data_IF_549357588906
#
_entry.id   IF_549357588906
#
_cell.length_a   1.000
_cell.length_b   1.000
_cell.length_c   1.000
_cell.angle_alpha   90.00
_cell.angle_beta   90.00
_cell.angle_gamma   90.00
#
_symmetry.space_group_name_H-M   'P 1'
#
loop_
_entity.id
_entity.type
_entity.pdbx_description
1 polymer ?
#
# COMPACT_ATOMS: atom_id res chain seq x y z
N UNK A 1 4.47 20.35 -27.09
CA UNK A 1 3.90 19.77 -25.45
C UNK A 1 4.84 18.89 -25.15
N UNK A 2 6.33 19.28 -24.68
CA UNK A 2 7.40 18.47 -24.43
C UNK A 2 7.23 17.91 -22.89
N UNK A 3 6.95 16.72 -23.20
CA UNK A 3 6.65 16.12 -21.83
C UNK A 3 8.19 15.69 -21.31
N UNK A 4 8.37 16.90 -20.46
CA UNK A 4 9.40 16.67 -19.20
C UNK A 4 9.50 14.96 -18.68
N UNK A 5 10.72 13.92 -19.20
CA UNK A 5 10.96 12.86 -18.55
C UNK A 5 11.75 13.40 -17.06
N UNK A 6 11.18 13.20 -16.37
CA UNK A 6 11.98 13.00 -14.79
C UNK A 6 12.73 12.16 -14.94
N UNK A 7 13.93 12.57 -14.65
CA UNK A 7 15.21 11.80 -14.67
C UNK A 7 15.01 11.29 -13.24
N UNK A 8 14.62 10.03 -13.08
CA UNK A 8 14.74 8.93 -12.05
C UNK A 8 16.39 9.06 -11.35
N UNK A 9 16.74 9.65 -9.64
CA UNK A 9 18.37 9.39 -9.43
C UNK A 9 18.19 7.99 -9.92
N UNK A 10 19.92 7.66 -10.03
CA UNK A 10 20.44 6.52 -10.80
C UNK A 10 20.82 5.56 -9.29
N UNK A 11 19.62 5.17 -8.44
CA UNK A 11 20.03 4.51 -7.48
C UNK A 11 20.56 2.90 -7.66
N UNK A 12 21.20 1.42 -7.00
CA UNK A 12 21.48 0.75 -7.55
C UNK A 12 20.20 -0.30 -7.94
N UNK A 13 19.20 0.49 -7.02
CA UNK A 13 17.73 -0.11 -7.33
C UNK A 13 17.36 0.63 -8.61
N UNK A 14 17.42 1.72 -8.82
CA UNK A 14 16.73 2.11 -10.58
C UNK A 14 17.71 1.47 -11.44
N UNK A 15 18.65 0.79 -11.06
CA UNK A 15 19.36 0.00 -12.47
C UNK A 15 18.34 -1.08 -12.84
N UNK A 16 18.20 -1.69 -11.35
CA UNK A 16 17.49 -3.38 -11.30
C UNK A 16 15.97 -2.80 -12.21
N UNK A 17 15.33 -2.04 -11.57
CA UNK A 17 14.05 -1.72 -12.42
C UNK A 17 14.50 -1.54 -14.15
N UNK A 18 15.58 -0.60 -14.48
CA UNK A 18 16.00 -0.59 -15.94
C UNK A 18 16.00 -1.76 -16.37
N UNK A 19 17.09 -2.18 -15.90
CA UNK A 19 17.10 -3.72 -16.50
C UNK A 19 16.05 -4.99 -16.66
N UNK A 20 15.22 -5.21 -15.56
CA UNK A 20 13.68 -5.78 -15.67
C UNK A 20 13.13 -5.13 -16.42
N UNK A 21 12.80 -3.81 -16.89
CA UNK A 21 12.06 -3.54 -18.02
C UNK A 21 12.61 -4.14 -19.64
N UNK A 22 13.33 -4.08 -19.41
CA UNK A 22 14.19 -4.32 -21.19
C UNK A 22 14.03 -6.24 -20.98
N UNK A 23 13.82 -6.71 -20.09
CA UNK A 23 13.46 -8.09 -20.00
C UNK A 23 12.09 -7.90 -20.91
N UNK A 24 11.82 -9.24 -21.84
CA UNK A 24 10.88 -9.33 -22.78
C UNK A 24 9.81 -9.95 -22.22
N UNK A 25 10.09 -10.62 -21.34
CA UNK A 25 8.76 -11.35 -20.47
C UNK A 25 8.50 -10.95 -19.59
N UNK A 26 8.84 -9.88 -18.93
CA UNK A 26 8.29 -8.69 -18.11
C UNK A 26 7.30 -7.64 -19.09
N UNK A 27 8.10 -7.17 -19.93
CA UNK A 27 7.33 -6.92 -21.29
C UNK A 27 5.90 -7.37 -21.46
N UNK A 28 6.16 -8.34 -21.47
CA UNK A 28 4.99 -9.06 -22.09
C UNK A 28 3.68 -8.98 -21.00
N UNK A 29 3.86 -9.13 -20.15
CA UNK A 29 3.38 -9.23 -18.45
C UNK A 29 2.61 -7.56 -18.57
N UNK A 30 3.23 -6.32 -19.08
CA UNK A 30 2.34 -5.48 -18.99
C UNK A 30 1.38 -5.39 -20.48
N UNK A 31 1.85 -5.65 -21.39
CA UNK A 31 0.82 -6.05 -22.43
C UNK A 31 -0.08 -7.06 -21.93
N UNK A 32 0.03 -7.93 -21.81
CA UNK A 32 -1.13 -8.75 -21.13
C UNK A 32 -2.04 -8.69 -19.65
N UNK A 33 -2.01 -7.73 -19.02
CA UNK A 33 -2.79 -7.23 -17.78
C UNK A 33 -3.53 -7.79 -18.18
N UNK A 34 -4.31 -8.41 -17.22
CA UNK A 34 -5.89 -8.92 -17.11
C UNK A 34 -7.27 -7.72 -17.11
N UNK A 35 -8.08 -8.03 -18.02
CA UNK A 35 -9.65 -7.05 -17.68
C UNK A 35 -10.13 -7.60 -16.30
N UNK A 36 -11.02 -6.77 -15.87
CA UNK A 36 -11.72 -7.19 -14.93
C UNK A 36 -12.42 -8.34 -14.79
N UNK A 37 -12.01 -8.73 -13.43
CA UNK A 37 -12.71 -10.35 -13.09
C UNK A 37 -11.67 -11.73 -13.94
N UNK A 38 -10.49 -11.15 -14.61
CA UNK A 38 -9.98 -12.45 -15.04
C UNK A 38 -8.87 -12.40 -14.52
N UNK A 39 -8.07 -13.29 -13.99
CA UNK A 39 -6.22 -14.03 -13.83
C UNK A 39 -5.90 -14.21 -14.77
N UNK A 40 -4.37 -13.39 -14.22
CA UNK A 40 -3.29 -14.14 -15.05
C UNK A 40 -2.30 -14.59 -14.17
N UNK A 41 -2.03 -15.71 -14.06
CA UNK A 41 -0.64 -16.57 -13.40
C UNK A 41 0.65 -16.23 -13.83
N UNK A 42 1.48 -16.14 -12.81
CA UNK A 42 2.70 -15.46 -13.53
C UNK A 42 3.48 -16.78 -12.39
N UNK A 43 4.67 -17.14 -13.16
CA UNK A 43 5.57 -18.46 -12.17
C UNK A 43 7.17 -17.80 -12.48
N UNK A 44 7.80 -18.77 -11.78
CA UNK A 44 9.12 -18.45 -12.04
C UNK A 44 9.52 -17.45 -11.41
N UNK A 45 9.45 -16.57 -10.50
CA UNK A 45 9.57 -15.36 -9.59
C UNK A 45 9.93 -15.80 -8.06
N UNK A 46 11.28 -16.10 -8.34
CA UNK A 46 11.98 -16.65 -6.91
C UNK A 46 12.31 -15.29 -5.99
N UNK A 47 12.26 -15.05 -4.50
CA UNK A 47 13.06 -14.45 -3.38
C UNK A 47 12.38 -12.82 -3.88
N UNK A 48 12.52 -11.93 -3.93
CA UNK A 48 12.23 -10.50 -3.99
C UNK A 48 11.66 -10.10 -5.83
N UNK A 49 11.75 -11.11 -6.72
CA UNK A 49 11.37 -10.18 -7.93
C UNK A 49 9.99 -10.27 -7.79
N UNK A 50 9.30 -10.75 -7.04
CA UNK A 50 7.72 -10.66 -7.34
C UNK A 50 7.72 -9.29 -6.86
N UNK A 51 8.37 -8.72 -5.78
CA UNK A 51 8.23 -7.75 -5.29
C UNK A 51 8.63 -6.19 -6.26
N UNK A 52 9.94 -6.62 -7.01
CA UNK A 52 10.09 -5.71 -8.35
C UNK A 52 9.38 -6.00 -9.56
N UNK A 53 8.55 -6.75 -9.71
CA UNK A 53 7.54 -7.13 -10.57
C UNK A 53 6.22 -5.91 -10.12
N UNK A 54 6.04 -6.00 -8.61
CA UNK A 54 4.79 -5.21 -8.59
C UNK A 54 5.11 -3.54 -8.46
N UNK A 55 6.53 -3.29 -8.19
CA UNK A 55 6.87 -1.91 -8.20
C UNK A 55 6.93 -1.71 -9.33
N UNK A 56 7.80 -2.00 -10.11
CA UNK A 56 7.53 -1.34 -11.83
C UNK A 56 6.12 -1.89 -11.92
N UNK A 57 5.14 -2.23 -12.28
CA UNK A 57 3.99 -2.25 -12.46
C UNK A 57 3.17 -1.14 -11.72
N UNK A 58 3.41 -0.76 -10.27
CA UNK A 58 2.77 0.36 -10.00
C UNK A 58 3.63 1.59 -10.30
N UNK A 59 5.13 1.82 -11.16
CA UNK A 59 5.60 3.16 -11.59
C UNK A 59 4.83 3.18 -12.57
N UNK A 60 4.71 2.11 -14.08
CA UNK A 60 3.95 2.14 -14.96
C UNK A 60 2.51 2.74 -15.45
N UNK A 61 1.91 1.94 -14.04
CA UNK A 61 0.08 1.87 -14.24
C UNK A 61 -0.27 3.39 -14.07
N UNK A 62 0.45 4.38 -13.63
CA UNK A 62 0.11 5.98 -14.00
C UNK A 62 -0.53 6.25 -12.90
N UNK A 63 -1.08 7.68 -12.86
CA UNK A 63 -1.81 8.32 -11.46
C UNK A 63 -3.12 7.74 -11.03
N UNK A 64 -3.73 7.57 -10.12
CA UNK A 64 -5.38 6.68 -10.08
C UNK A 64 -5.30 5.54 -10.03
N UNK A 65 -3.84 4.58 -10.00
CA UNK A 65 -4.17 2.88 -9.94
C UNK A 65 -3.44 2.94 -8.56
N UNK A 66 -3.75 1.71 -8.47
CA UNK A 66 -3.28 0.71 -6.83
C UNK A 66 -2.95 -0.25 -7.30
N UNK A 67 -1.33 -0.35 -6.94
CA UNK A 67 -1.31 -1.86 -7.02
C UNK A 67 -1.34 -3.10 -5.29
N UNK A 68 -2.03 -3.84 -5.29
CA UNK A 68 -2.81 -4.28 -3.83
C UNK A 68 -1.94 -5.79 -3.99
N UNK A 69 -0.95 -6.13 -3.24
CA UNK A 69 -0.30 -7.10 -2.83
C UNK A 69 -1.01 -7.54 -1.75
N UNK A 70 -1.40 -9.26 -2.35
CA UNK A 70 -2.32 -9.61 -1.19
C UNK A 70 -1.52 -10.85 -0.46
N UNK A 71 -0.66 -11.17 0.78
CA UNK A 71 0.39 -11.92 1.15
C UNK A 71 -0.32 -12.95 2.14
N UNK A 72 0.44 -14.23 1.99
CA UNK A 72 -0.65 -15.32 2.64
C UNK A 72 -0.58 -15.06 4.13
N UNK A 73 0.45 -14.47 5.03
CA UNK A 73 1.39 -14.24 5.92
C UNK A 73 1.56 -12.59 6.47
N UNK A 74 1.25 -12.12 7.77
CA UNK A 74 2.03 -10.78 8.00
C UNK A 74 3.42 -11.18 7.54
N UNK A 75 4.15 -11.87 8.51
CA UNK A 75 5.67 -12.03 7.80
C UNK A 75 5.95 -12.10 6.64
N UNK A 76 5.30 -12.28 5.46
CA UNK A 76 5.61 -12.12 4.25
C UNK A 76 4.71 -10.99 3.82
N UNK A 77 3.69 -10.55 4.40
CA UNK A 77 3.28 -9.02 3.82
C UNK A 77 4.60 -8.19 4.47
N UNK A 78 5.15 -8.08 5.92
CA UNK A 78 6.07 -7.67 6.20
C UNK A 78 7.25 -7.60 5.12
N UNK A 79 7.48 -8.42 5.18
CA UNK A 79 8.51 -8.64 3.45
C UNK A 79 8.57 -7.63 2.52
N UNK A 80 7.50 -7.93 2.00
CA UNK A 80 6.95 -7.67 0.43
C UNK A 80 7.20 -5.97 0.60
N UNK A 81 6.31 -5.27 2.00
CA UNK A 81 6.66 -4.27 2.35
C UNK A 81 7.64 -3.13 2.42
N UNK A 82 8.71 -4.01 3.28
CA UNK A 82 10.30 -4.18 2.95
C UNK A 82 10.74 -4.01 1.54
N UNK A 83 10.87 -4.57 1.00
CA UNK A 83 11.07 -4.87 -0.67
C UNK A 83 10.69 -3.43 -1.32
N UNK A 84 9.44 -3.20 -1.16
CA UNK A 84 8.50 -2.28 -2.03
C UNK A 84 8.73 -1.17 -1.46
N UNK A 85 9.43 -0.52 -0.44
CA UNK A 85 9.51 0.52 0.08
C UNK A 85 11.08 0.85 0.21
N UNK A 86 12.02 -0.32 -0.76
CA UNK A 86 13.54 0.25 -1.27
C UNK A 86 13.02 0.75 -2.61
N UNK A 87 12.04 -0.09 -3.49
CA UNK A 87 11.89 0.33 -4.99
C UNK A 87 10.64 1.88 -4.98
N UNK A 88 9.97 1.68 -4.50
CA UNK A 88 8.79 2.94 -4.65
C UNK A 88 8.77 3.66 -3.69
N UNK A 89 9.57 4.18 -2.57
CA UNK A 89 9.57 4.97 -2.07
C UNK A 89 8.36 4.92 -0.56
N UNK A 90 8.14 6.33 -0.14
CA UNK A 90 7.11 6.86 0.56
C UNK A 90 5.35 6.36 0.26
N UNK A 91 5.04 6.50 -1.56
CA UNK A 91 3.73 5.60 -1.89
C UNK A 91 4.12 3.86 -1.43
N UNK A 92 4.38 3.54 -0.53
CA UNK A 92 4.07 2.36 -0.21
C UNK A 92 3.42 1.65 1.60
N UNK A 93 2.41 1.12 1.63
CA UNK A 93 1.93 1.57 3.01
C UNK A 93 1.15 -0.51 3.39
N UNK A 94 1.43 -0.65 4.50
CA UNK A 94 0.77 -1.67 4.99
C UNK A 94 -0.48 -2.05 5.77
N UNK A 95 -1.34 -2.15 5.29
CA UNK A 95 -2.75 -2.65 5.57
C UNK A 95 -2.78 -3.71 6.75
N UNK A 96 -2.32 -3.73 7.82
CA UNK A 96 -2.11 -5.23 8.95
C UNK A 96 -3.76 -5.59 9.06
N UNK A 97 -3.48 -6.96 9.19
CA UNK A 97 -4.72 -7.94 10.14
C UNK A 97 -4.89 -6.94 11.66
N UNK A 98 -5.82 -7.51 12.02
CA UNK A 98 -6.12 -7.44 13.58
C UNK A 98 -5.46 -8.75 14.30
N UNK A 99 -4.79 -8.62 15.32
CA UNK A 99 -4.62 -9.68 16.19
C UNK A 99 -5.68 -9.72 17.26
N UNK A 100 -5.98 -11.04 17.53
CA UNK A 100 -6.90 -11.36 18.31
C UNK A 100 -8.07 -12.23 17.48
N UNK A 101 -8.96 -13.05 18.09
CA UNK A 101 -10.68 -13.29 17.47
C UNK A 101 -11.29 -11.98 18.72
N UNK A 102 -12.34 -11.63 17.93
CA UNK A 102 -13.47 -10.59 18.09
C UNK A 102 -13.62 -9.89 19.45
N UNK A 103 -13.10 -10.61 20.41
CA UNK A 103 -13.21 -10.32 22.03
C UNK A 103 -12.28 -9.28 22.82
N UNK A 104 -10.47 -9.84 21.80
CA UNK A 104 -9.98 -9.39 22.51
C UNK A 104 -9.42 -7.78 22.44
N UNK A 105 -9.25 -6.73 23.42
CA UNK A 105 -9.15 -5.57 24.09
C UNK A 105 -8.29 -4.94 22.27
N UNK A 106 -8.71 -4.25 21.50
CA UNK A 106 -7.84 -3.99 19.93
C UNK A 106 -6.64 -3.12 20.74
N UNK A 107 -6.01 -4.23 20.14
CA UNK A 107 -4.30 -3.57 20.36
C UNK A 107 -4.63 -1.84 19.80
N UNK A 108 -4.23 -0.67 19.76
CA UNK A 108 -4.64 0.75 19.57
C UNK A 108 -3.10 0.97 18.21
N UNK A 109 -2.22 0.20 18.54
CA UNK A 109 -1.08 0.68 17.58
C UNK A 109 -1.51 0.21 16.45
N UNK A 110 -2.38 -1.11 16.29
CA UNK A 110 -2.31 -1.69 14.57
C UNK A 110 -3.77 -1.02 14.46
N UNK A 111 -4.22 -0.52 15.22
CA UNK A 111 -5.99 0.34 14.90
C UNK A 111 -4.99 1.53 14.57
N UNK A 112 -4.47 2.45 14.87
CA UNK A 112 -4.05 3.45 14.57
C UNK A 112 -2.97 3.17 13.12
N UNK A 113 -2.00 2.16 12.83
CA UNK A 113 -1.98 1.98 11.48
C UNK A 113 -2.93 1.50 10.34
N UNK A 114 -4.12 0.69 10.54
CA UNK A 114 -4.91 0.82 9.76
C UNK A 114 -5.23 1.92 9.63
N UNK A 115 -6.00 3.21 10.37
CA UNK A 115 -6.61 4.27 10.18
C UNK A 115 -5.62 4.93 9.13
N UNK A 116 -4.55 5.18 9.76
CA UNK A 116 -3.07 6.34 8.63
C UNK A 116 -3.09 5.34 7.50
N UNK A 117 -3.21 4.02 7.53
CA UNK A 117 -3.00 3.60 6.00
C UNK A 117 -4.45 3.98 4.63
N UNK A 118 -5.98 3.83 5.68
CA UNK A 118 -6.79 3.86 4.98
C UNK A 118 -7.12 5.52 4.67
N UNK A 119 -6.57 6.87 5.26
CA UNK A 119 -6.40 8.12 4.92
C UNK A 119 -5.19 8.41 3.98
N UNK A 120 -4.29 7.79 3.88
CA UNK A 120 -3.44 7.82 2.99
C UNK A 120 -3.73 7.08 1.44
N UNK A 121 -4.59 5.84 1.57
CA UNK A 121 -5.25 5.33 0.49
C UNK A 121 -6.32 6.43 -0.30
N UNK A 122 -7.45 7.14 0.86
CA UNK A 122 -8.42 8.00 0.57
C UNK A 122 -7.93 9.03 -0.33
N UNK A 123 -6.44 9.91 0.06
CA UNK A 123 -5.33 11.08 -0.08
C UNK A 123 -5.32 10.72 -1.81
N UNK A 124 -5.46 9.59 -1.78
CA UNK A 124 -4.34 9.33 -3.05
C UNK A 124 -2.66 8.75 -2.95
N UNK A 125 -2.18 9.03 -2.37
CA UNK A 125 -0.63 9.13 -1.99
C UNK A 125 -0.38 7.71 -2.35
N UNK A 126 -0.78 6.64 -1.99
CA UNK A 126 -0.44 5.50 -1.96
C UNK A 126 -0.61 5.06 -3.79
N UNK A 127 0.65 3.90 -4.22
CA UNK A 127 0.83 3.42 -5.18
C UNK A 127 0.78 2.06 -5.10
N UNK A 128 1.36 1.37 -3.74
CA UNK A 128 1.37 0.03 -3.64
C UNK A 128 1.11 -0.19 -2.21
N UNK A 129 -0.46 -1.00 -2.33
CA UNK A 129 -1.08 -1.02 -0.64
C UNK A 129 -0.29 -2.79 -0.80
N UNK A 130 -0.02 -2.95 0.42
CA UNK A 130 0.27 -4.73 1.07
C UNK A 130 -0.44 -5.02 2.04
N UNK A 131 -1.60 -5.98 2.25
CA UNK A 131 -1.92 -6.26 3.16
C UNK A 131 -2.08 -8.32 3.38
N UNK A 132 -2.59 -9.13 3.98
CA UNK A 132 -2.48 -10.05 4.09
C UNK A 132 -4.35 -10.18 3.40
N UNK A 133 -4.70 -11.30 2.96
CA UNK A 133 -6.02 -12.44 2.99
C UNK A 133 -6.74 -12.12 3.80
N UNK A 134 -6.42 -11.95 5.19
CA UNK A 134 -7.67 -11.96 6.72
C UNK A 134 -8.06 -10.82 6.42
N UNK A 135 -6.92 -9.80 6.67
CA UNK A 135 -7.27 -8.26 6.72
C UNK A 135 -7.60 -7.99 5.87
N UNK A 136 -8.08 -8.13 4.53
CA UNK A 136 -8.63 -7.76 3.59
C UNK A 136 -10.00 -8.51 3.45
N UNK A 137 -10.16 -9.41 4.23
CA UNK A 137 -11.36 -9.81 4.51
C UNK A 137 -12.30 -9.24 5.90
N UNK A 138 -11.42 -8.85 6.94
CA UNK A 138 -12.09 -8.05 8.00
C UNK A 138 -13.00 -6.47 7.84
N UNK A 139 -14.06 -6.41 8.80
CA UNK A 139 -14.56 -5.30 8.45
C UNK A 139 -13.82 -4.19 8.92
N UNK A 140 -14.20 -3.11 7.90
CA UNK A 140 -13.34 -1.84 7.86
C UNK A 140 -14.13 -0.29 7.83
N UNK A 141 -13.82 1.04 8.78
CA UNK A 141 -14.56 1.79 8.66
C UNK A 141 -14.39 2.18 7.42
N UNK A 142 -15.86 2.88 7.26
CA UNK A 142 -16.21 3.42 5.57
C UNK A 142 -15.65 4.65 5.68
N UNK A 143 -15.50 5.50 4.76
CA UNK A 143 -14.79 7.10 4.56
C UNK A 143 -15.76 7.58 5.22
N UNK A 144 -17.24 8.01 5.40
CA UNK A 144 -17.50 9.03 6.11
C UNK A 144 -17.72 8.55 7.80
N UNK A 145 -17.36 7.54 7.90
CA UNK A 145 -17.21 7.18 9.46
C UNK A 145 -15.99 7.50 10.02
N UNK A 146 -14.80 7.36 8.81
CA UNK A 146 -13.42 8.16 9.25
C UNK A 146 -13.11 9.79 9.39
N UNK A 147 -14.25 10.04 8.47
CA UNK A 147 -14.37 11.81 8.74
C UNK A 147 -14.79 12.38 10.19
N UNK A 148 -16.04 11.59 10.08
CA UNK A 148 -16.94 11.43 11.66
C UNK A 148 -16.20 11.52 12.71
N UNK A 149 -15.02 10.60 12.93
CA UNK A 149 -14.05 10.50 14.01
C UNK A 149 -12.96 11.16 14.17
N UNK A 150 -13.00 12.59 12.95
CA UNK A 150 -11.89 12.83 12.74
C UNK A 150 -11.96 14.52 13.97
N UNK A 151 -11.15 14.20 14.91
CA UNK A 151 -10.65 15.49 15.61
C UNK A 151 -9.29 16.53 15.16
N UNK A 152 -9.53 17.86 15.26
CA UNK A 152 -8.25 18.32 15.05
C UNK A 152 -8.48 19.21 16.34
N UNK A 153 -7.12 19.45 16.78
CA UNK A 153 -6.44 20.18 17.91
C UNK A 153 -5.45 21.00 17.41
N UNK A 154 -5.91 22.48 17.27
CA UNK A 154 -5.20 23.49 17.03
C UNK A 154 -4.36 24.40 18.37
N UNK A 155 -3.15 24.82 18.26
CA UNK A 155 -2.61 25.46 18.80
C UNK A 155 -2.48 26.70 19.56
N UNK A 156 -3.38 27.19 20.70
CA UNK A 156 -3.49 27.71 21.62
C UNK A 156 -5.19 28.36 21.61
N UNK A 157 -5.87 26.77 21.22
CA UNK A 157 -7.59 26.44 21.42
C UNK A 157 -7.63 25.46 23.06
N UNK A 158 -8.27 26.06 23.40
CA UNK A 158 -9.15 25.36 24.95
C UNK A 158 -9.43 24.26 24.37
N UNK A 159 -9.75 22.99 24.78
CA UNK A 159 -10.60 22.20 24.50
C UNK A 159 -10.71 20.83 26.12
N UNK A 160 -11.96 20.61 25.89
CA UNK A 160 -11.93 19.96 27.16
C UNK A 160 -11.89 18.79 26.97
N UNK A 161 -11.17 17.98 28.43
CA UNK A 161 -10.27 16.74 27.88
C UNK A 161 -12.02 15.86 27.53
N UNK A 162 -12.84 15.69 28.74
CA UNK A 162 -13.80 15.10 28.21
C UNK A 162 -14.35 14.33 26.73
N UNK A 163 -14.27 15.78 25.79
CA UNK A 163 -14.14 15.75 24.22
C UNK A 163 -13.33 14.58 23.58
N UNK A 164 -12.19 15.26 24.21
CA UNK A 164 -10.64 14.82 23.33
C UNK A 164 -11.28 12.95 23.77
N UNK A 165 -10.93 12.25 25.28
CA UNK A 165 -11.63 11.26 25.76
C UNK A 165 -12.88 10.74 24.75
N UNK A 166 -13.56 11.43 24.40
CA UNK A 166 -14.99 10.70 24.20
C UNK A 166 -14.97 10.35 22.49
N UNK A 167 -13.97 10.72 22.00
CA UNK A 167 -13.59 10.65 20.60
C UNK A 167 -12.73 9.20 20.47
N UNK A 168 -12.00 9.03 21.27
CA UNK A 168 -11.16 7.76 21.51
C UNK A 168 -12.05 6.54 22.06
#
# INVERSE_FOLDING_TARGET
MTVATATRPLTALGAVLDAFERCASVRAVADRLPARGEVLRLGGLPGSSGAVLAGWLAGRLGAGRLVVVVATTPSDAERWLGDLQQLVGDGVALYPQREGLAEEEPHYEIAGERIETLEALLRGDLRVLVTTARASAERTAVPEALEALRFRIAVGEAYRITRVLGTL
#
